data_IF_541738291902
#
_entry.id   IF_541738291902
#
_cell.length_a   1.000
_cell.length_b   1.000
_cell.length_c   1.000
_cell.angle_alpha   90.00
_cell.angle_beta   90.00
_cell.angle_gamma   90.00
#
_symmetry.space_group_name_H-M   'P 1'
#
loop_
_entity.id
_entity.type
_entity.pdbx_description
1 polymer ?
#
# COMPACT_ATOMS: atom_id res chain seq x y z
N UNK A 1 16.11 42.76 28.64
CA UNK A 1 16.41 41.39 28.69
C UNK A 1 15.40 40.22 27.87
N UNK A 2 15.37 40.57 26.25
CA UNK A 2 14.83 40.01 25.56
C UNK A 2 15.20 38.59 25.76
N UNK A 3 14.16 37.59 26.10
CA UNK A 3 14.83 36.05 25.91
C UNK A 3 13.91 35.57 24.80
N UNK A 4 14.10 35.98 23.43
CA UNK A 4 13.65 35.30 22.18
C UNK A 4 13.57 33.74 22.79
N UNK A 5 12.43 33.23 23.13
CA UNK A 5 11.74 31.78 23.07
C UNK A 5 12.10 31.41 21.69
N UNK A 6 13.03 30.84 20.99
CA UNK A 6 13.26 30.26 19.76
C UNK A 6 11.81 29.22 19.69
N UNK A 7 10.87 29.17 19.15
CA UNK A 7 9.81 28.02 19.08
C UNK A 7 10.34 26.71 17.96
N UNK A 8 10.97 25.49 18.64
CA UNK A 8 11.74 25.12 17.28
C UNK A 8 10.42 24.44 16.31
N UNK A 9 10.50 24.70 15.61
CA UNK A 9 9.66 24.23 14.80
C UNK A 9 10.03 22.61 14.35
N UNK A 10 9.05 22.11 14.48
CA UNK A 10 8.91 20.69 14.47
C UNK A 10 8.80 20.02 13.15
N UNK A 11 9.81 20.53 12.68
CA UNK A 11 10.33 20.01 11.38
C UNK A 11 9.73 18.07 11.01
N UNK A 12 8.34 17.95 10.47
CA UNK A 12 7.63 16.98 9.76
C UNK A 12 8.34 16.28 8.66
N UNK A 13 9.58 15.07 9.14
CA UNK A 13 10.06 14.46 7.85
C UNK A 13 8.84 13.33 7.21
N UNK A 14 8.42 13.42 5.96
CA UNK A 14 7.98 12.33 4.86
C UNK A 14 8.64 11.48 4.94
N UNK A 15 7.82 10.16 5.31
CA UNK A 15 8.40 8.96 5.04
C UNK A 15 8.51 8.39 3.38
N UNK A 16 7.67 8.77 2.75
CA UNK A 16 7.93 9.23 1.02
C UNK A 16 7.98 10.38 0.73
N UNK A 17 9.17 10.00 -0.44
CA UNK A 17 9.57 11.08 -1.83
C UNK A 17 8.25 11.84 -2.86
N UNK A 18 7.14 10.95 -2.63
CA UNK A 18 6.05 11.41 -3.43
C UNK A 18 4.85 11.26 -2.28
N UNK A 19 3.93 12.03 -2.04
CA UNK A 19 2.45 11.73 -1.37
C UNK A 19 2.33 12.99 -1.79
N UNK A 20 0.52 13.48 -1.64
CA UNK A 20 -0.53 14.51 -1.34
C UNK A 20 -0.28 15.05 -0.04
N UNK A 21 -0.50 16.16 0.58
CA UNK A 21 -0.57 16.52 1.71
C UNK A 21 0.97 17.02 1.70
N UNK A 22 1.79 16.66 2.97
CA UNK A 22 2.94 17.06 3.95
C UNK A 22 3.47 18.37 3.67
N UNK A 23 2.55 19.37 3.71
CA UNK A 23 2.92 20.67 3.45
C UNK A 23 4.76 21.30 3.44
N UNK A 24 5.02 20.73 4.85
CA UNK A 24 6.35 21.78 5.23
C UNK A 24 7.32 20.44 4.79
N UNK A 25 7.12 19.35 3.96
CA UNK A 25 8.15 18.68 3.53
C UNK A 25 8.27 18.93 1.68
N UNK A 26 7.14 19.26 1.23
CA UNK A 26 7.16 20.31 -0.02
C UNK A 26 8.41 20.45 -0.33
N UNK A 27 8.75 21.44 0.57
CA UNK A 27 10.14 22.27 0.23
C UNK A 27 11.08 21.88 0.09
N UNK A 28 11.32 20.68 0.58
CA UNK A 28 12.50 19.38 0.83
C UNK A 28 12.36 18.86 -0.16
N UNK A 29 11.22 18.71 -0.97
CA UNK A 29 11.73 17.82 -2.13
C UNK A 29 10.37 16.67 -2.22
N UNK A 30 10.03 16.53 -1.37
CA UNK A 30 8.34 15.60 -1.50
C UNK A 30 7.61 16.29 -2.38
N UNK A 31 7.25 15.74 -3.60
CA UNK A 31 6.19 15.50 -4.72
C UNK A 31 5.36 15.57 -4.64
N UNK A 32 3.76 15.87 -5.37
CA UNK A 32 2.59 15.47 -5.58
C UNK A 32 2.57 14.23 -6.68
N UNK A 33 3.49 14.25 -7.82
CA UNK A 33 3.43 14.22 -9.17
C UNK A 33 3.78 12.81 -9.14
N UNK A 34 2.40 11.84 -9.92
CA UNK A 34 2.29 10.55 -9.69
C UNK A 34 3.47 10.16 -11.11
N UNK A 35 3.76 8.49 -11.05
CA UNK A 35 4.56 7.51 -11.97
C UNK A 35 3.12 7.04 -12.66
N UNK A 36 3.22 7.58 -14.44
CA UNK A 36 2.40 6.75 -14.92
C UNK A 36 3.46 5.90 -15.68
N UNK A 37 2.57 4.58 -15.80
CA UNK A 37 3.16 3.25 -16.27
C UNK A 37 1.71 2.47 -16.71
N UNK A 38 1.97 1.60 -18.35
CA UNK A 38 1.00 1.18 -18.42
C UNK A 38 1.52 -0.54 -19.27
N UNK A 39 0.55 -0.94 -19.23
CA UNK A 39 0.20 -2.40 -19.29
C UNK A 39 -0.70 -2.46 -20.76
N UNK A 40 -0.28 -3.56 -21.84
CA UNK A 40 -1.15 -3.93 -22.86
C UNK A 40 -1.68 -5.27 -22.25
N UNK A 41 -2.95 -5.75 -21.96
CA UNK A 41 -3.70 -6.69 -22.09
C UNK A 41 -3.62 -7.92 -23.04
N UNK A 42 -3.14 -8.96 -23.11
CA UNK A 42 -3.65 -9.88 -23.90
C UNK A 42 -4.84 -10.72 -23.85
N UNK A 43 -5.58 -10.41 -25.50
CA UNK A 43 -7.16 -10.94 -25.20
C UNK A 43 -6.17 -12.61 -24.84
N UNK A 44 -7.26 -13.53 -24.34
CA UNK A 44 -7.67 -14.59 -23.86
C UNK A 44 -6.49 -15.47 -22.92
N UNK A 45 -6.04 -14.01 -21.93
CA UNK A 45 -5.10 -14.05 -20.89
C UNK A 45 -6.05 -13.86 -19.64
N UNK A 46 -5.64 -14.96 -18.67
CA UNK A 46 -6.32 -13.99 -17.06
C UNK A 46 -5.40 -13.26 -16.61
N UNK A 47 -6.17 -12.25 -16.79
CA UNK A 47 -5.37 -10.92 -15.48
C UNK A 47 -5.94 -10.60 -14.31
N UNK A 48 -4.93 -10.34 -12.93
CA UNK A 48 -5.41 -9.54 -12.29
C UNK A 48 -5.08 -8.83 -11.70
N UNK A 49 -5.43 -7.52 -11.22
CA UNK A 49 -5.27 -6.00 -10.54
C UNK A 49 -5.43 -6.30 -9.31
N UNK A 50 -4.35 -6.31 -8.54
CA UNK A 50 -4.12 -6.21 -7.21
C UNK A 50 -3.58 -4.50 -6.33
N UNK A 51 -4.14 -4.05 -6.35
CA UNK A 51 -4.10 -2.63 -5.64
C UNK A 51 -4.02 -2.65 -3.80
N UNK A 52 -2.64 -2.48 -3.35
CA UNK A 52 -2.88 -2.40 -1.89
C UNK A 52 -2.04 -2.02 -1.09
N UNK A 53 -1.95 -1.23 -0.08
CA UNK A 53 -1.64 -0.75 0.82
C UNK A 53 -0.19 -1.53 1.06
N UNK A 54 0.86 -0.52 1.75
CA UNK A 54 2.15 -1.19 2.46
C UNK A 54 1.84 -2.09 3.17
N UNK A 55 0.98 -2.30 4.43
CA UNK A 55 0.56 -3.26 4.71
C UNK A 55 -0.06 -4.39 4.52
N UNK A 56 -0.03 -4.99 3.11
CA UNK A 56 -0.23 -6.07 2.37
C UNK A 56 1.12 -6.05 1.94
N UNK A 57 1.87 -5.27 1.56
CA UNK A 57 2.73 -5.64 0.44
C UNK A 57 4.04 -5.66 1.38
N UNK A 58 3.98 -5.10 2.30
CA UNK A 58 5.35 -5.58 3.54
C UNK A 58 4.87 -7.07 4.38
N UNK A 59 4.00 -7.68 4.02
CA UNK A 59 3.76 -9.00 4.78
C UNK A 59 3.39 -9.94 4.05
N UNK A 60 2.56 -9.92 2.51
CA UNK A 60 2.83 -11.01 1.66
C UNK A 60 3.57 -10.21 0.40
N UNK A 61 4.46 -11.55 0.01
CA UNK A 61 4.95 -11.69 -1.49
C UNK A 61 3.20 -11.10 -2.22
N UNK A 62 4.49 -10.95 -3.88
CA UNK A 62 3.38 -10.92 -4.94
C UNK A 62 2.80 -12.10 -5.33
N UNK A 63 3.65 -13.32 -4.83
CA UNK A 63 3.20 -14.68 -5.86
C UNK A 63 2.22 -15.50 -5.00
N UNK A 64 2.36 -15.24 -3.81
CA UNK A 64 1.40 -15.15 -3.02
C UNK A 64 0.36 -14.81 -2.44
N UNK A 65 0.37 -13.62 -2.90
CA UNK A 65 -1.29 -12.41 -3.41
C UNK A 65 -2.10 -12.54 -4.57
N UNK A 66 -0.94 -13.52 -5.67
CA UNK A 66 -1.55 -13.63 -7.21
C UNK A 66 -2.12 -15.29 -6.72
N UNK A 67 -1.72 -16.33 -6.12
CA UNK A 67 -2.32 -17.50 -5.63
C UNK A 67 -3.54 -17.49 -4.92
N UNK A 68 -3.92 -16.46 -4.07
CA UNK A 68 -4.73 -16.14 -3.10
C UNK A 68 -5.84 -16.22 -3.94
N UNK A 69 -5.80 -14.63 -4.58
CA UNK A 69 -6.74 -14.41 -6.02
C UNK A 69 -7.27 -14.72 -7.04
N UNK A 70 -5.94 -15.96 -7.24
CA UNK A 70 -5.99 -16.84 -8.84
C UNK A 70 -7.60 -17.84 -7.46
N UNK A 71 -7.23 -18.42 -6.60
CA UNK A 71 -8.46 -19.56 -6.38
C UNK A 71 -10.12 -18.82 -6.36
N UNK A 72 -10.21 -17.71 -6.35
CA UNK A 72 -11.40 -16.79 -6.47
C UNK A 72 -11.80 -16.60 -7.64
N UNK A 73 -10.75 -16.89 -8.91
CA UNK A 73 -11.10 -16.68 -9.96
C UNK A 73 -12.13 -16.88 -11.03
N UNK A 74 -12.16 -18.33 -10.76
CA UNK A 74 -13.50 -19.20 -11.79
C UNK A 74 -14.81 -18.66 -11.10
N UNK A 75 -15.11 -18.00 -9.74
CA UNK A 75 -16.25 -17.50 -9.25
C UNK A 75 -16.02 -16.00 -9.54
N UNK A 76 -15.11 -14.95 -10.21
CA UNK A 76 -14.64 -13.69 -10.15
C UNK A 76 -15.21 -12.84 -8.89
N UNK A 77 -15.03 -13.42 -7.82
CA UNK A 77 -15.50 -12.98 -7.01
C UNK A 77 -14.28 -11.98 -6.13
N UNK A 78 -14.38 -10.66 -6.41
CA UNK A 78 -13.36 -10.07 -6.29
C UNK A 78 -13.31 -9.06 -4.70
N UNK A 79 -14.47 -9.40 -3.61
CA UNK A 79 -14.39 -9.25 -2.57
C UNK A 79 -13.78 -10.59 -1.23
N UNK A 80 -14.18 -11.17 -1.84
CA UNK A 80 -13.97 -12.94 -1.05
C UNK A 80 -12.22 -12.81 -1.28
N UNK A 81 -11.80 -12.74 -2.72
CA UNK A 81 -10.42 -12.42 -2.83
C UNK A 81 -9.25 -11.58 -2.05
N UNK A 82 -9.85 -9.80 -2.28
CA UNK A 82 -9.73 -9.01 -1.02
C UNK A 82 -9.52 -9.38 0.03
N UNK A 83 -10.40 -9.96 0.82
CA UNK A 83 -10.76 -9.89 2.09
C UNK A 83 -10.01 -11.58 2.73
N UNK A 84 -9.58 -12.17 2.11
CA UNK A 84 -8.40 -13.48 1.94
C UNK A 84 -6.91 -13.44 2.22
N UNK A 85 -6.81 -11.98 1.22
CA UNK A 85 -5.87 -11.46 0.87
C UNK A 85 -5.45 -10.25 2.05
N UNK A 86 -6.31 -9.25 2.62
CA UNK A 86 -6.13 -9.00 3.78
C UNK A 86 -5.93 -10.22 5.22
N UNK A 87 -6.71 -10.81 5.36
CA UNK A 87 -6.85 -11.63 6.33
C UNK A 87 -4.99 -12.66 6.59
N UNK A 88 -4.61 -12.89 5.16
CA UNK A 88 -2.93 -13.30 5.18
C UNK A 88 -2.22 -12.07 5.60
N UNK A 89 -2.47 -10.98 5.38
CA UNK A 89 -1.54 -9.85 5.45
C UNK A 89 -1.54 -9.40 7.06
N UNK A 90 -2.84 -9.85 7.41
CA UNK A 90 -3.11 -9.50 9.05
C UNK A 90 -2.47 -10.89 9.91
N UNK A 91 -2.57 -12.10 9.32
CA UNK A 91 -1.75 -13.23 9.89
C UNK A 91 -0.25 -13.28 10.55
N UNK A 92 0.47 -12.90 9.12
CA UNK A 92 1.69 -12.60 9.33
C UNK A 92 1.90 -11.76 10.14
N UNK A 93 1.63 -10.12 10.01
CA UNK A 93 1.86 -9.39 11.08
C UNK A 93 1.51 -10.17 12.48
N UNK A 94 0.38 -10.38 12.43
CA UNK A 94 0.39 -10.89 14.33
C UNK A 94 1.88 -12.02 14.92
N UNK A 95 2.18 -12.86 13.46
CA UNK A 95 3.34 -13.19 13.38
C UNK A 95 4.64 -12.71 14.23
N UNK A 96 5.25 -11.98 13.72
CA UNK A 96 6.12 -11.21 13.29
C UNK A 96 6.12 -10.39 14.76
N UNK A 97 5.89 -10.66 16.54
CA UNK A 97 6.41 -10.43 17.58
C UNK A 97 6.98 -8.78 17.67
N UNK A 98 6.10 -7.71 17.02
CA UNK A 98 6.81 -6.60 16.62
C UNK A 98 5.71 -5.71 16.89
N UNK A 99 4.98 -6.34 17.50
CA UNK A 99 3.59 -5.35 18.92
C UNK A 99 2.86 -4.27 17.44
N UNK A 100 3.17 -4.18 16.26
CA UNK A 100 2.29 -3.21 15.64
C UNK A 100 1.75 -3.82 14.94
N UNK A 101 0.49 -4.02 14.36
CA UNK A 101 -0.15 -4.28 12.75
C UNK A 101 -0.57 -2.89 12.14
N UNK A 102 0.16 -2.29 10.78
CA UNK A 102 0.08 -1.96 9.85
C UNK A 102 -1.22 -2.01 9.63
N UNK A 103 -2.58 -0.99 8.80
CA UNK A 103 -2.95 -0.46 8.11
C UNK A 103 -3.60 -1.44 6.79
N UNK A 104 -3.80 -2.10 6.87
CA UNK A 104 -4.22 -3.10 5.49
C UNK A 104 -5.47 -2.78 4.64
N UNK A 105 -4.92 -2.79 3.58
CA UNK A 105 -6.19 -2.33 2.69
C UNK A 105 -5.85 -2.75 1.38
N UNK A 106 -7.01 -3.56 0.63
CA UNK A 106 -6.65 -4.32 -0.62
C UNK A 106 -8.09 -4.01 -1.49
N UNK A 107 -7.37 -3.93 -2.63
CA UNK A 107 -9.03 -3.60 -4.44
C UNK A 107 -8.16 -4.78 -4.98
N UNK A 108 -8.85 -5.87 -5.20
CA UNK A 108 -8.96 -7.11 -6.32
C UNK A 108 -9.56 -6.76 -7.18
N UNK A 109 -9.34 -6.53 -8.61
CA UNK A 109 -10.30 -6.83 -10.06
C UNK A 109 -10.14 -7.53 -10.95
N UNK A 110 -10.98 -8.81 -11.67
CA UNK A 110 -10.12 -9.88 -12.57
C UNK A 110 -10.60 -8.95 -13.86
N UNK A 111 -9.66 -9.01 -14.71
CA UNK A 111 -10.11 -8.36 -15.83
C UNK A 111 -10.07 -9.62 -16.79
#
# INVERSE_FOLDING_TARGET
>A
RGGDEEEGESKRMSLFPRAFGDGDAKQYGVTVDPQFIGWKLRSGQDFVLILASDGVWNAVGNEIAVEICAKHRQTRDANKAANELVLKARQVWEGLAKGRIDDISAVVVFL
#
